data_IF_234599347995
#
_entry.id   IF_234599347995
#
_cell.length_a   1.000
_cell.length_b   1.000
_cell.length_c   1.000
_cell.angle_alpha   90.00
_cell.angle_beta   90.00
_cell.angle_gamma   90.00
#
_symmetry.space_group_name_H-M   'P 1'
#
loop_
_entity.id
_entity.type
_entity.pdbx_description
1 polymer ?
#
# COMPACT_ATOMS: atom_id res chain seq x y z
N UNK A 1 -9.00 -1.28 -17.30
CA UNK A 1 -8.64 -1.70 -16.00
C UNK A 1 -8.61 -3.30 -16.30
N UNK A 2 -7.47 -3.22 -15.51
CA UNK A 2 -7.40 -4.90 -15.01
C UNK A 2 -7.08 -5.18 -13.39
N UNK A 3 -7.56 -6.45 -12.62
CA UNK A 3 -7.47 -6.15 -11.30
C UNK A 3 -7.18 -8.10 -11.40
N UNK A 4 -6.17 -8.56 -10.64
CA UNK A 4 -5.72 -9.99 -10.43
C UNK A 4 -5.25 -9.69 -9.09
N UNK A 5 -5.45 -11.18 -8.39
CA UNK A 5 -4.75 -11.17 -7.07
C UNK A 5 -3.42 -12.18 -7.01
N UNK A 6 -2.44 -12.39 -6.29
CA UNK A 6 -1.48 -13.53 -6.52
C UNK A 6 -1.12 -13.46 -5.11
N UNK A 7 -0.93 -14.87 -4.75
CA UNK A 7 -0.14 -15.06 -3.59
C UNK A 7 1.91 -15.58 -3.61
N UNK A 8 1.92 -14.89 -4.87
CA UNK A 8 3.41 -15.16 -5.35
C UNK A 8 4.49 -14.26 -4.11
N UNK A 9 5.57 -14.27 -3.74
CA UNK A 9 6.50 -13.93 -2.86
C UNK A 9 7.02 -12.27 -3.19
N UNK A 10 7.12 -11.32 -2.49
CA UNK A 10 7.25 -10.22 -2.65
C UNK A 10 8.51 -9.92 -3.64
N UNK A 11 9.31 -10.34 -3.72
CA UNK A 11 10.57 -10.22 -4.63
C UNK A 11 10.07 -10.82 -6.27
N UNK A 12 8.87 -11.34 -6.06
CA UNK A 12 8.65 -12.07 -7.71
C UNK A 12 7.26 -10.85 -8.11
N UNK A 13 6.91 -10.14 -7.56
CA UNK A 13 6.06 -9.36 -7.97
C UNK A 13 6.31 -8.44 -8.64
N UNK A 14 6.36 -8.00 -10.06
CA UNK A 14 6.56 -7.59 -11.03
C UNK A 14 6.09 -6.38 -10.96
N UNK A 15 6.10 -4.91 -10.49
CA UNK A 15 5.03 -3.80 -10.45
C UNK A 15 5.85 -2.44 -10.87
N UNK A 16 5.20 -1.06 -11.41
CA UNK A 16 6.23 -0.20 -11.57
C UNK A 16 5.87 0.86 -9.77
N UNK A 17 5.08 0.30 -8.84
CA UNK A 17 4.85 0.80 -7.84
C UNK A 17 4.19 -0.52 -6.87
N UNK A 18 4.95 -0.85 -5.57
CA UNK A 18 4.66 -1.09 -4.95
C UNK A 18 4.18 -0.63 -3.15
N UNK A 19 2.57 -0.96 -3.27
CA UNK A 19 2.18 0.07 -2.02
C UNK A 19 1.85 -1.07 -1.12
N UNK A 20 2.20 -0.41 0.03
CA UNK A 20 2.18 -1.12 1.33
C UNK A 20 1.52 0.14 2.55
N UNK A 21 1.26 -0.03 3.73
CA UNK A 21 0.80 0.48 4.65
C UNK A 21 1.44 0.82 6.32
N UNK A 22 1.37 1.66 7.18
CA UNK A 22 1.96 1.96 8.49
C UNK A 22 1.10 2.51 9.08
N UNK A 23 1.28 2.14 10.17
CA UNK A 23 0.32 2.83 11.49
C UNK A 23 0.97 3.67 12.56
N UNK A 24 0.81 4.91 12.50
CA UNK A 24 1.40 6.01 13.25
C UNK A 24 1.88 5.30 15.08
N UNK A 25 1.30 4.39 15.41
CA UNK A 25 1.43 4.02 16.56
C UNK A 25 1.97 2.63 16.97
N UNK A 26 2.13 1.62 15.08
CA UNK A 26 2.77 0.18 15.17
C UNK A 26 4.57 0.79 15.55
N UNK A 27 5.25 0.17 16.19
CA UNK A 27 6.43 0.33 17.00
C UNK A 27 6.95 -0.15 15.90
N UNK A 28 6.68 -0.62 14.88
CA UNK A 28 7.36 -1.52 13.69
C UNK A 28 6.96 -1.86 12.80
N UNK A 29 7.55 -1.71 11.40
CA UNK A 29 6.96 -2.73 10.23
C UNK A 29 6.69 -4.14 10.94
N UNK A 30 5.45 -4.12 10.50
CA UNK A 30 4.97 -5.94 10.83
C UNK A 30 4.09 -5.97 9.30
N UNK A 31 4.09 -7.77 9.08
CA UNK A 31 3.46 -8.13 7.89
C UNK A 31 4.36 -8.12 6.35
N UNK A 32 3.59 -7.63 5.35
CA UNK A 32 4.17 -7.63 4.41
C UNK A 32 5.44 -6.36 4.25
N UNK A 33 4.69 -5.14 5.26
CA UNK A 33 5.69 -4.03 5.00
C UNK A 33 7.28 -4.38 5.97
N UNK A 34 6.92 -5.26 7.02
CA UNK A 34 8.03 -5.85 7.74
C UNK A 34 9.09 -6.96 7.09
N UNK A 35 8.38 -7.14 5.46
CA UNK A 35 9.23 -8.36 4.89
C UNK A 35 9.99 -7.88 4.16
N UNK A 36 9.22 -6.38 3.67
CA UNK A 36 9.94 -5.23 2.65
C UNK A 36 11.22 -4.55 3.29
N UNK A 37 10.75 -4.24 4.89
CA UNK A 37 11.62 -3.31 5.60
C UNK A 37 13.17 -4.36 5.76
N UNK A 38 13.14 -5.68 6.10
CA UNK A 38 14.05 -6.53 6.11
C UNK A 38 15.11 -6.82 5.00
N UNK A 39 13.78 -7.05 3.93
CA UNK A 39 14.76 -7.42 2.43
C UNK A 39 15.49 -5.83 2.50
N UNK A 40 14.67 -4.54 2.35
CA UNK A 40 15.47 -3.36 1.87
C UNK A 40 16.36 -2.83 3.47
N UNK A 41 17.26 -4.20 4.32
CA UNK A 41 17.89 -3.82 5.28
C UNK A 41 17.00 -3.02 6.28
N UNK A 42 16.30 -3.02 6.75
CA UNK A 42 15.37 -1.99 7.42
C UNK A 42 15.57 -0.38 7.08
N UNK A 43 14.79 -0.27 5.59
CA UNK A 43 14.69 1.06 5.32
C UNK A 43 13.76 2.02 6.02
N UNK A 44 12.67 1.47 6.01
CA UNK A 44 11.30 2.16 7.05
C UNK A 44 11.96 2.49 8.47
N UNK A 45 12.49 1.29 9.13
CA UNK A 45 13.39 1.63 10.20
C UNK A 45 13.97 2.68 10.57
N UNK A 46 14.77 2.56 9.36
CA UNK A 46 15.82 3.85 9.71
C UNK A 46 14.86 4.95 9.75
N UNK A 47 14.05 5.43 8.00
CA UNK A 47 13.37 6.31 8.58
C UNK A 47 12.56 6.94 9.51
N UNK A 48 12.13 6.11 10.25
CA UNK A 48 11.25 6.35 11.68
C UNK A 48 11.84 6.46 12.55
N UNK A 49 13.49 5.81 13.01
CA UNK A 49 14.27 5.79 13.69
C UNK A 49 15.13 7.51 13.92
N UNK A 50 15.07 8.22 12.15
CA UNK A 50 15.52 9.43 11.63
C UNK A 50 14.37 10.34 12.26
N UNK A 51 13.57 9.93 12.29
CA UNK A 51 11.70 10.97 12.55
C UNK A 51 11.56 11.40 11.17
N UNK A 52 11.29 11.12 10.10
CA UNK A 52 11.13 11.34 8.94
C UNK A 52 10.09 10.54 8.32
N UNK A 53 9.60 9.61 9.01
CA UNK A 53 8.28 9.16 8.64
C UNK A 53 8.08 8.54 9.85
N UNK A 54 6.74 8.81 10.51
CA UNK A 54 6.55 7.39 11.64
C UNK A 54 4.81 6.69 11.19
N UNK A 55 4.27 7.34 10.21
CA UNK A 55 2.96 6.54 9.90
C UNK A 55 1.86 7.95 9.64
N UNK A 56 1.84 8.98 10.42
CA UNK A 56 1.05 9.93 9.78
C UNK A 56 -0.24 9.85 9.09
N UNK A 57 -1.01 9.96 8.87
CA UNK A 57 -1.72 10.08 7.86
C UNK A 57 -1.38 10.90 6.60
N UNK A 58 -1.73 9.70 5.85
CA UNK A 58 -1.48 10.01 4.22
C UNK A 58 0.00 11.18 4.31
N UNK A 59 0.78 10.83 5.17
CA UNK A 59 2.57 10.96 5.17
C UNK A 59 2.63 9.30 3.95
N UNK A 60 4.04 9.62 2.91
CA UNK A 60 4.01 9.12 2.33
C UNK A 60 6.21 8.65 2.46
N UNK A 61 6.63 7.52 2.27
CA UNK A 61 7.95 7.06 1.87
C UNK A 61 7.84 6.16 0.77
N UNK A 62 8.83 6.69 -0.07
CA UNK A 62 9.11 6.24 -1.34
C UNK A 62 10.56 5.49 -1.29
N UNK A 63 10.63 4.29 -1.17
CA UNK A 63 11.94 3.60 -1.53
C UNK A 63 12.58 2.89 -2.70
N UNK A 64 13.65 2.87 -2.74
CA UNK A 64 14.18 2.38 -4.45
C UNK A 64 14.27 0.69 -3.83
N UNK A 65 13.40 -0.21 -4.13
CA UNK A 65 13.96 -1.31 -3.95
C UNK A 65 15.20 -2.34 -4.72
N UNK A 66 16.28 -0.98 -5.13
CA UNK A 66 17.61 -1.79 -5.79
C UNK A 66 17.88 -2.82 -6.56
N UNK A 67 17.01 -3.27 -6.89
CA UNK A 67 17.33 -4.82 -7.13
C UNK A 67 16.58 -5.91 -6.78
N UNK A 68 16.15 -5.51 -5.64
CA UNK A 68 16.32 -6.60 -4.68
C UNK A 68 14.81 -7.10 -4.57
N UNK A 69 13.88 -6.15 -5.01
CA UNK A 69 11.88 -6.53 -5.58
C UNK A 69 12.13 -6.53 -6.78
N UNK A 70 11.17 -7.18 -7.43
CA UNK A 70 10.89 -6.78 -9.19
C UNK A 70 9.56 -5.59 -9.29
N UNK A 71 9.31 -5.14 -8.02
CA UNK A 71 8.74 -3.56 -8.21
C UNK A 71 9.40 -2.96 -8.26
N UNK A 72 9.63 -1.51 -9.57
CA UNK A 72 10.36 -0.32 -9.03
C UNK A 72 10.42 0.21 -8.28
N UNK A 73 9.37 0.67 -7.65
CA UNK A 73 9.50 1.32 -6.45
C UNK A 73 8.45 0.87 -5.45
N UNK A 74 8.67 0.73 -4.06
CA UNK A 74 8.16 0.74 -3.16
C UNK A 74 7.55 1.80 -2.26
N UNK A 75 6.25 2.33 -2.36
CA UNK A 75 5.29 3.50 -1.36
C UNK A 75 4.55 2.90 -0.37
N UNK A 76 5.52 3.51 0.73
CA UNK A 76 5.21 3.20 1.98
C UNK A 76 3.93 4.10 2.23
N UNK A 77 2.56 4.37 2.77
CA UNK A 77 1.71 5.25 3.24
C UNK A 77 1.29 5.07 4.38
N UNK A 78 1.48 5.99 5.33
CA UNK A 78 0.98 6.43 6.88
C UNK A 78 -0.87 6.36 6.64
N UNK A 79 -1.20 5.31 7.78
CA UNK A 79 -2.40 5.46 7.89
C UNK A 79 -3.10 6.13 9.09
N UNK A 80 -2.19 7.04 9.91
CA UNK A 80 -2.33 7.52 10.82
C UNK A 80 -2.61 6.69 12.11
N UNK A 81 -2.78 7.09 13.19
CA UNK A 81 -3.43 6.50 14.46
C UNK A 81 -4.59 5.06 14.24
N UNK A 82 -3.98 4.05 14.80
CA UNK A 82 -4.86 2.71 15.18
C UNK A 82 -6.28 3.80 15.64
N UNK A 83 -6.64 4.37 16.56
CA UNK A 83 -7.54 4.97 16.99
C UNK A 83 -8.57 5.80 16.55
N UNK A 84 -7.95 6.39 15.43
CA UNK A 84 -8.90 7.44 14.55
C UNK A 84 -9.03 6.62 13.14
N UNK A 85 -8.76 5.38 13.06
CA UNK A 85 -9.24 4.34 11.52
C UNK A 85 -10.78 4.03 11.90
N UNK A 86 -11.43 4.38 10.12
CA UNK A 86 -12.40 4.37 9.89
C UNK A 86 -12.55 3.70 8.31
N UNK A 87 -14.04 3.16 8.30
CA UNK A 87 -13.90 2.93 6.74
C UNK A 87 -14.00 3.79 5.79
N UNK A 88 -14.65 5.44 6.54
CA UNK A 88 -14.97 6.63 5.66
C UNK A 88 -13.39 6.96 5.47
N UNK A 89 -11.85 7.20 6.23
CA UNK A 89 -10.69 7.62 6.73
C UNK A 89 -10.34 6.60 5.03
N UNK A 90 -10.43 5.20 5.40
CA UNK A 90 -9.74 4.29 4.98
C UNK A 90 -10.52 4.63 3.12
N UNK A 91 -11.12 5.17 2.79
CA UNK A 91 -11.99 5.73 1.56
C UNK A 91 -11.00 6.69 1.15
N UNK A 92 -11.19 7.70 2.13
CA UNK A 92 -10.15 9.07 1.53
C UNK A 92 -9.05 8.60 1.40
N UNK A 93 -8.05 7.59 2.47
CA UNK A 93 -6.91 7.70 1.79
C UNK A 93 -6.62 6.49 1.01
N UNK A 94 -7.73 5.62 0.28
CA UNK A 94 -7.39 5.05 -0.74
C UNK A 94 -7.04 6.13 -1.85
N UNK A 95 -8.29 7.07 -2.08
CA UNK A 95 -8.21 7.97 -2.90
C UNK A 95 -6.71 9.10 -2.81
N UNK A 96 -6.33 9.57 -1.74
CA UNK A 96 -5.13 10.19 -1.78
C UNK A 96 -3.42 8.93 -2.12
N UNK A 97 -3.93 7.54 -2.24
CA UNK A 97 -2.95 6.54 -2.40
C UNK A 97 -3.24 6.45 -3.98
N UNK A 98 -4.13 6.53 -4.57
CA UNK A 98 -4.07 6.78 -6.18
C UNK A 98 -3.77 8.34 -6.67
N UNK A 99 -3.78 8.83 -5.40
CA UNK A 99 -3.39 10.60 -5.89
C UNK A 99 -1.58 10.73 -6.10
N UNK A 100 -1.48 9.65 -5.59
CA UNK A 100 0.28 9.58 -4.91
C UNK A 100 0.64 8.66 -6.56
N UNK A 101 0.16 7.45 -6.52
CA UNK A 101 0.41 6.68 -7.89
C UNK A 101 0.32 7.33 -8.91
N UNK A 102 -0.80 8.68 -9.90
CA UNK A 102 -0.67 9.31 -10.22
C UNK A 102 0.71 10.28 -10.49
N UNK A 103 0.96 10.67 -9.62
CA UNK A 103 2.24 11.54 -9.72
C UNK A 103 3.35 10.84 -9.53
N UNK A 104 3.12 9.82 -9.00
CA UNK A 104 4.54 8.39 -9.39
C UNK A 104 4.62 8.01 -10.78
N UNK A 105 3.75 8.34 -11.47
CA UNK A 105 3.81 7.66 -12.99
C UNK A 105 3.71 6.10 -13.13
N UNK A 106 3.37 5.57 -14.35
CA UNK A 106 3.39 3.93 -14.13
C UNK A 106 1.90 3.56 -14.36
N UNK A 107 1.59 2.26 -14.56
CA UNK A 107 0.02 1.82 -14.60
C UNK A 107 0.08 0.51 -13.84
N UNK A 108 1.11 -0.21 -13.89
CA UNK A 108 1.26 -1.52 -12.75
C UNK A 108 1.61 -1.45 -11.24
N UNK A 109 0.31 -1.41 -10.70
CA UNK A 109 0.14 -0.95 -9.21
C UNK A 109 0.20 -2.61 -8.50
N UNK A 110 1.44 -2.58 -7.66
CA UNK A 110 0.74 -3.61 -6.91
C UNK A 110 0.46 -3.49 -5.00
N UNK A 111 -0.48 -3.81 -4.59
CA UNK A 111 -0.81 -3.48 -3.19
C UNK A 111 -1.32 -4.34 -1.95
N UNK A 112 -0.93 -4.72 -0.90
CA UNK A 112 -1.63 -5.14 -0.08
C UNK A 112 -2.85 -4.25 0.75
N UNK A 113 -3.80 -4.16 0.48
CA UNK A 113 -5.28 -3.37 1.42
C UNK A 113 -4.41 -3.54 2.60
N UNK A 114 -4.81 -2.66 3.62
CA UNK A 114 -4.08 -2.55 5.53
C UNK A 114 -5.34 -3.48 6.26
N UNK A 115 -5.51 -4.88 5.79
CA UNK A 115 -6.14 -5.87 6.75
C UNK A 115 -5.79 -5.62 7.83
N UNK A 116 -4.52 -5.82 8.57
CA UNK A 116 -4.65 -5.72 9.74
C UNK A 116 -4.86 -4.50 10.86
N UNK A 117 -4.76 -3.27 9.79
CA UNK A 117 -5.46 -2.39 10.91
C UNK A 117 -6.58 -2.30 10.88
N UNK A 118 -7.77 -3.00 9.74
CA UNK A 118 -8.88 -3.78 10.22
C UNK A 118 -9.72 -4.40 11.13
N UNK A 119 -8.75 -5.17 11.98
CA UNK A 119 -9.03 -6.61 12.84
C UNK A 119 -10.48 -6.92 12.26
N UNK A 120 -11.54 -5.94 12.70
CA UNK A 120 -12.91 -6.39 12.90
C UNK A 120 -13.87 -6.08 11.77
N UNK A 121 -13.44 -5.67 10.30
CA UNK A 121 -13.80 -5.67 9.33
C UNK A 121 -13.80 -6.74 8.30
N UNK A 122 -14.64 -7.41 7.78
CA UNK A 122 -14.57 -8.39 6.86
C UNK A 122 -13.38 -8.43 5.87
N UNK A 123 -12.38 -8.85 5.67
CA UNK A 123 -11.36 -8.82 4.57
C UNK A 123 -12.20 -8.31 2.75
N UNK A 124 -13.01 -9.12 2.85
CA UNK A 124 -13.88 -8.78 1.49
C UNK A 124 -14.45 -7.07 1.38
N UNK A 125 -15.45 -6.84 2.32
CA UNK A 125 -15.50 -5.89 3.02
C UNK A 125 -14.82 -4.34 2.59
N UNK A 126 -13.19 -4.44 3.44
CA UNK A 126 -12.47 -3.68 3.21
C UNK A 126 -11.94 -3.25 2.37
N UNK A 127 -11.64 -4.83 1.78
CA UNK A 127 -10.87 -4.40 0.01
C UNK A 127 -11.89 -4.19 -0.58
N UNK A 128 -13.43 -3.94 -0.51
CA UNK A 128 -14.04 -3.48 -1.76
C UNK A 128 -14.24 -2.02 -1.49
N UNK A 129 -14.07 -2.03 -0.32
CA UNK A 129 -13.97 -0.25 -0.25
C UNK A 129 -12.97 0.63 -0.49
N UNK A 130 -11.58 -0.10 0.09
CA UNK A 130 -10.44 0.41 -0.34
C UNK A 130 -10.84 0.64 -2.07
N UNK A 131 -10.94 -0.55 -3.24
CA UNK A 131 -10.46 -0.29 -4.33
C UNK A 131 -11.64 0.66 -5.21
N UNK A 132 -12.90 0.93 -4.67
CA UNK A 132 -13.58 2.02 -5.16
C UNK A 132 -12.94 3.34 -4.69
N UNK A 133 -12.67 3.62 -3.86
CA UNK A 133 -11.89 5.29 -3.74
C UNK A 133 -10.95 4.87 -4.31
N UNK A 134 -9.83 3.93 -4.87
CA UNK A 134 -8.80 3.80 -5.19
C UNK A 134 -8.90 3.83 -6.82
N UNK A 135 -9.58 2.76 -7.39
CA UNK A 135 -10.02 3.35 -8.88
C UNK A 135 -10.60 3.91 -9.36
N UNK A 136 -11.74 4.63 -8.49
CA UNK A 136 -12.41 5.87 -8.66
C UNK A 136 -11.26 7.03 -9.10
N UNK A 137 -10.09 7.24 -8.20
CA UNK A 137 -9.69 8.47 -8.35
C UNK A 137 -8.31 8.02 -9.47
N UNK A 138 -8.19 6.78 -10.08
CA UNK A 138 -7.28 6.54 -11.15
C UNK A 138 -7.87 6.84 -12.47
N UNK A 139 -9.77 6.26 -12.52
CA UNK A 139 -9.78 6.69 -13.54
C UNK A 139 -10.00 8.28 -14.35
N UNK A 140 -10.78 8.94 -12.56
CA UNK A 140 -10.57 10.51 -12.76
C UNK A 140 -9.61 11.17 -13.58
N UNK A 141 -8.77 10.37 -12.69
CA UNK A 141 -7.28 11.94 -12.88
C UNK A 141 -6.51 11.06 -14.44
N UNK A 142 -6.52 9.93 -14.66
CA UNK A 142 -6.13 9.45 -16.08
C UNK A 142 -7.31 8.83 -16.92
N UNK A 143 -8.52 8.94 -17.51
CA UNK A 143 -9.34 8.61 -17.90
C UNK A 143 -8.90 7.87 -18.91
N UNK A 144 -9.39 6.68 -19.00
CA UNK A 144 -9.19 5.56 -20.22
C UNK A 144 -7.99 4.41 -20.65
N UNK A 145 -6.77 5.32 -19.12
CA UNK A 145 -5.61 4.45 -19.09
C UNK A 145 -5.74 2.88 -18.65
N UNK A 146 -5.06 1.73 -19.25
CA UNK A 146 -4.66 0.87 -19.10
C UNK A 146 -3.89 0.40 -17.12
N UNK A 147 -4.77 1.31 -16.19
CA UNK A 147 -3.71 0.47 -15.35
C UNK A 147 -4.46 -0.78 -14.58
N UNK A 148 -3.24 -1.65 -14.45
CA UNK A 148 -3.02 -3.21 -13.80
C UNK A 148 -3.03 -3.19 -12.53
N UNK A 149 -3.83 -3.76 -11.46
CA UNK A 149 -3.65 -3.71 -10.18
C UNK A 149 -4.03 -4.96 -9.37
N UNK A 150 -2.37 -5.45 -9.01
CA UNK A 150 -1.82 -7.24 -8.46
C UNK A 150 -2.44 -6.62 -6.76
N UNK A 151 -3.51 -7.55 -6.23
CA UNK A 151 -3.57 -7.45 -5.24
C UNK A 151 -3.17 -8.62 -4.72
N UNK A 152 -2.31 -8.27 -3.18
CA UNK A 152 -1.73 -9.26 -2.41
C UNK A 152 -2.72 -9.82 -1.63
N UNK A 153 -2.51 -11.41 -2.26
CA UNK A 153 -3.79 -11.97 -1.16
C UNK A 153 -3.45 -12.07 0.07
N UNK A 154 -4.95 -12.10 1.12
CA UNK A 154 -4.54 -11.53 2.49
C UNK A 154 -4.24 -13.50 2.65
N UNK A 155 -3.25 -13.93 3.60
CA UNK A 155 -2.27 -15.04 3.86
C UNK A 155 -3.73 -16.04 4.54
N UNK A 156 -4.80 -15.32 4.99
CA UNK A 156 -6.06 -16.12 5.74
C UNK A 156 -7.26 -16.18 5.06
N UNK A 157 -7.25 -15.56 3.66
CA UNK A 157 -8.72 -15.76 2.74
C UNK A 157 -9.27 -17.02 1.97
N UNK A 158 -9.65 -18.05 3.09
CA UNK A 158 -10.35 -18.91 2.98
C UNK A 158 -11.47 -18.97 3.35
#
# INVERSE_FOLDING_TARGET
MEIRETGDPLEEIGADTLVLFHLEDEPSPRGRLGQVDWILCGAVSRLRARGKFAGERGATALLSPNGKLKAEKVLVVGLGRQADLSMVALYRLSYQTAQTILHLGGTRVALEPPFRAFPREAPIRMQQAFLEGFLAELERGRPGTPFSITLLSHPNGG
#
